data_IF_552670104856
#
_entry.id   IF_552670104856
#
_cell.length_a   1.000
_cell.length_b   1.000
_cell.length_c   1.000
_cell.angle_alpha   90.00
_cell.angle_beta   90.00
_cell.angle_gamma   90.00
#
_symmetry.space_group_name_H-M   'P 1'
#
loop_
_entity.id
_entity.type
_entity.pdbx_description
1 polymer ?
#
# COMPACT_ATOMS: atom_id res chain seq x y z
N UNK A 1 -10.78 -12.21 -22.31
CA UNK A 1 -11.37 -11.99 -21.21
C UNK A 1 -9.95 -11.96 -20.10
N UNK A 2 -9.10 -12.84 -20.19
CA UNK A 2 -7.90 -12.71 -19.36
C UNK A 2 -6.92 -10.88 -20.29
N UNK A 3 -6.47 -10.93 -20.96
CA UNK A 3 -5.98 -9.86 -21.42
C UNK A 3 -6.45 -8.36 -21.30
N UNK A 4 -7.87 -8.42 -20.97
CA UNK A 4 -8.51 -7.08 -20.16
C UNK A 4 -8.34 -6.86 -18.32
N UNK A 5 -8.04 -8.19 -18.26
CA UNK A 5 -7.86 -8.16 -17.06
C UNK A 5 -6.46 -7.84 -16.23
N UNK A 6 -5.81 -8.52 -17.25
CA UNK A 6 -4.36 -8.13 -16.67
C UNK A 6 -3.89 -6.44 -16.99
N UNK A 7 -4.33 -6.34 -18.12
CA UNK A 7 -4.42 -4.68 -18.02
C UNK A 7 -5.31 -4.37 -17.04
N UNK A 8 -6.08 -4.46 -16.41
CA UNK A 8 -6.74 -4.09 -15.35
C UNK A 8 -5.74 -4.25 -13.57
N UNK A 9 -5.45 -5.05 -13.91
CA UNK A 9 -4.58 -5.46 -12.25
C UNK A 9 -3.29 -4.28 -12.63
N UNK A 10 -2.55 -4.26 -13.46
CA UNK A 10 -1.08 -3.48 -14.21
C UNK A 10 -1.74 -1.96 -13.37
N UNK A 11 -2.62 -1.33 -14.16
CA UNK A 11 -3.52 0.37 -13.62
C UNK A 11 -3.56 -0.26 -12.11
N UNK A 12 -4.06 -1.27 -11.24
CA UNK A 12 -4.13 -0.83 -9.85
C UNK A 12 -2.77 -1.10 -9.62
N UNK A 13 -2.21 -1.65 -9.85
CA UNK A 13 -0.51 -2.50 -9.56
C UNK A 13 0.33 -0.56 -9.24
N UNK A 14 0.22 0.15 -10.84
CA UNK A 14 0.51 1.08 -10.99
C UNK A 14 0.28 2.49 -10.12
N UNK A 15 -1.23 2.73 -9.30
CA UNK A 15 -2.07 3.31 -8.90
C UNK A 15 -1.33 3.01 -7.53
N UNK A 16 -1.54 1.74 -6.87
CA UNK A 16 -1.13 1.65 -5.64
C UNK A 16 0.58 1.66 -5.38
N UNK A 17 0.79 1.58 -6.33
CA UNK A 17 2.80 1.60 -6.43
C UNK A 17 2.80 3.32 -6.13
N UNK A 18 2.72 3.88 -7.43
CA UNK A 18 2.65 5.43 -6.80
C UNK A 18 1.92 5.96 -5.37
N UNK A 19 0.76 5.62 -5.15
CA UNK A 19 0.11 5.95 -3.99
C UNK A 19 1.28 5.86 -2.39
N UNK A 20 1.79 4.17 -2.51
CA UNK A 20 2.05 3.63 -1.40
C UNK A 20 3.97 4.24 -1.50
N UNK A 21 4.14 4.29 -2.51
CA UNK A 21 5.86 5.11 -3.15
C UNK A 21 5.82 6.42 -2.40
N UNK A 22 5.06 7.09 -2.85
CA UNK A 22 4.64 8.67 -2.52
C UNK A 22 4.39 8.48 -0.68
N UNK A 23 3.35 7.91 -0.39
CA UNK A 23 3.26 8.18 1.34
C UNK A 23 4.49 7.51 2.09
N UNK A 24 5.04 6.76 1.47
CA UNK A 24 6.19 6.21 2.53
C UNK A 24 7.39 6.89 2.02
N UNK A 25 8.11 7.64 1.08
CA UNK A 25 8.97 8.40 1.01
C UNK A 25 8.62 9.46 2.04
N UNK A 26 7.17 9.84 1.96
CA UNK A 26 6.95 11.11 3.05
C UNK A 26 7.39 10.61 4.56
N UNK A 27 7.34 9.46 4.61
CA UNK A 27 7.51 8.67 6.34
C UNK A 27 8.59 8.75 6.41
N UNK A 28 9.86 8.35 5.49
CA UNK A 28 10.71 8.40 5.10
C UNK A 28 12.03 9.65 5.95
N UNK A 29 11.28 10.58 4.94
CA UNK A 29 12.11 11.76 4.59
C UNK A 29 11.94 12.73 5.52
N UNK A 30 10.37 12.58 6.09
CA UNK A 30 10.18 14.18 7.00
C UNK A 30 10.15 12.94 8.55
N UNK A 31 10.34 14.56 9.36
CA UNK A 31 10.20 14.52 10.74
C UNK A 31 8.85 13.95 11.48
N UNK A 32 8.66 13.03 12.25
CA UNK A 32 7.45 13.45 13.12
C UNK A 32 6.83 15.05 13.33
N UNK A 33 7.55 15.67 13.68
CA UNK A 33 6.96 16.65 13.86
C UNK A 33 6.43 17.54 12.58
N UNK A 34 7.45 17.40 11.46
CA UNK A 34 6.86 17.87 10.17
C UNK A 34 5.77 17.15 9.66
N UNK A 35 5.58 15.88 9.84
CA UNK A 35 4.50 15.40 9.29
C UNK A 35 2.87 15.56 9.90
N UNK A 36 3.37 15.44 11.69
CA UNK A 36 2.18 16.38 12.32
C UNK A 36 1.63 17.83 11.82
N UNK A 37 2.67 18.68 11.81
CA UNK A 37 2.49 20.14 10.79
C UNK A 37 1.48 19.68 9.62
N UNK A 38 1.65 18.66 9.03
CA UNK A 38 0.60 18.61 7.64
C UNK A 38 -0.56 18.22 7.78
N UNK A 39 -1.07 17.78 9.02
CA UNK A 39 -2.24 17.71 9.28
C UNK A 39 -2.41 15.99 9.91
N UNK A 40 -1.52 15.33 9.76
CA UNK A 40 -1.10 13.97 9.29
C UNK A 40 -1.11 13.31 10.97
N UNK A 41 -2.48 13.67 11.82
CA UNK A 41 -2.83 13.72 13.19
C UNK A 41 -2.37 12.22 13.58
N UNK A 42 -2.53 10.95 13.04
CA UNK A 42 -2.10 9.95 13.55
C UNK A 42 -0.94 9.81 14.08
N UNK A 43 0.48 10.53 13.26
CA UNK A 43 1.58 10.36 13.76
C UNK A 43 1.90 10.87 15.24
N UNK A 44 1.25 11.60 15.46
CA UNK A 44 1.20 12.22 17.81
C UNK A 44 0.91 10.66 18.47
N UNK A 45 0.11 9.70 17.56
CA UNK A 45 -0.11 8.48 18.64
C UNK A 45 1.36 7.59 18.32
N UNK A 46 2.09 7.58 17.45
CA UNK A 46 3.12 6.48 17.58
C UNK A 46 4.67 7.25 17.71
N UNK A 47 5.15 6.17 18.04
CA UNK A 47 6.61 6.51 17.60
C UNK A 47 7.11 6.80 16.28
N UNK A 48 8.07 7.75 16.19
CA UNK A 48 9.51 7.86 14.98
C UNK A 48 9.78 6.75 14.86
N UNK A 49 10.14 5.46 15.22
CA UNK A 49 10.62 4.20 14.39
C UNK A 49 9.34 3.51 13.84
N UNK A 50 7.94 3.98 14.65
CA UNK A 50 7.10 2.99 13.98
C UNK A 50 6.58 3.81 12.67
N UNK A 51 6.56 5.08 12.45
CA UNK A 51 6.48 5.70 11.50
C UNK A 51 7.35 5.71 10.58
N UNK A 52 8.75 5.33 10.63
CA UNK A 52 9.35 5.16 9.56
C UNK A 52 9.84 3.20 9.27
N UNK A 53 8.85 2.48 10.32
CA UNK A 53 8.61 1.03 9.67
C UNK A 53 7.36 0.97 8.71
N UNK A 54 6.37 1.61 8.95
CA UNK A 54 5.46 2.09 8.01
C UNK A 54 5.82 2.57 6.91
N UNK A 55 6.87 3.39 6.36
CA UNK A 55 6.88 3.91 5.74
C UNK A 55 7.86 2.89 4.80
N UNK A 56 9.09 2.41 5.08
CA UNK A 56 9.93 1.41 5.14
C UNK A 56 8.92 0.19 3.99
N UNK A 57 8.06 -0.52 5.00
CA UNK A 57 6.23 -1.26 4.67
C UNK A 57 5.92 -1.03 3.37
N UNK A 58 6.02 0.65 2.90
CA UNK A 58 4.87 0.89 1.98
C UNK A 58 5.84 1.24 0.92
N UNK A 59 7.31 1.94 1.05
CA UNK A 59 8.25 1.52 -0.16
C UNK A 59 8.41 0.46 -0.58
N UNK A 60 8.70 -0.79 0.12
CA UNK A 60 8.86 -2.03 -0.57
C UNK A 60 7.96 -2.85 -0.87
N UNK A 61 6.43 -2.32 -0.36
CA UNK A 61 5.66 -2.92 -0.98
C UNK A 61 5.53 -2.02 -2.41
N UNK A 62 5.46 -0.96 -2.65
CA UNK A 62 5.07 -0.35 -3.74
C UNK A 62 6.18 -0.30 -4.63
N UNK A 63 7.51 -1.17 -4.58
CA UNK A 63 8.53 -1.79 -5.52
C UNK A 63 8.20 -3.08 -5.77
N UNK A 64 7.65 -3.65 -4.61
CA UNK A 64 7.49 -5.48 -4.92
C UNK A 64 6.15 -5.49 -5.90
N UNK A 65 5.12 -4.77 -5.67
CA UNK A 65 4.35 -4.59 -6.75
C UNK A 65 4.42 -4.55 -8.25
N UNK A 66 5.90 -4.25 -8.39
CA UNK A 66 6.30 -3.62 -9.97
C UNK A 66 7.73 -4.43 -10.40
N UNK A 67 8.23 -3.82 -9.80
CA UNK A 67 9.78 -4.36 -9.97
C UNK A 67 9.98 -5.90 -10.28
N UNK A 68 9.27 -6.90 -9.65
CA UNK A 68 8.86 -8.63 -10.27
C UNK A 68 8.52 -8.57 -10.92
N UNK A 69 7.38 -8.07 -11.88
CA UNK A 69 6.50 -8.21 -12.72
C UNK A 69 7.37 -7.89 -13.91
N UNK A 70 8.31 -6.36 -13.83
CA UNK A 70 8.80 -6.07 -15.10
C UNK A 70 9.81 -6.51 -15.32
N UNK A 71 10.92 -7.00 -14.20
CA UNK A 71 11.77 -7.92 -14.88
C UNK A 71 11.88 -9.34 -14.65
N UNK A 72 10.51 -9.29 -14.50
CA UNK A 72 10.27 -11.15 -14.59
C UNK A 72 11.10 -12.67 -13.89
N UNK A 73 11.76 -11.32 -12.38
CA UNK A 73 12.07 -12.48 -11.31
C UNK A 73 11.85 -12.12 -10.37
N UNK A 74 11.07 -13.31 -9.79
CA UNK A 74 10.32 -13.91 -8.65
C UNK A 74 8.71 -12.99 -8.83
N UNK A 75 8.11 -13.04 -9.28
CA UNK A 75 6.98 -12.64 -9.20
C UNK A 75 5.62 -13.14 -8.23
N UNK A 76 5.80 -14.17 -8.13
CA UNK A 76 5.15 -14.16 -6.53
C UNK A 76 5.54 -13.03 -5.52
N UNK A 77 6.23 -12.51 -5.73
CA UNK A 77 6.45 -11.13 -4.53
C UNK A 77 5.72 -10.24 -5.05
N UNK A 78 5.00 -10.08 -6.19
CA UNK A 78 3.67 -9.39 -6.13
C UNK A 78 2.50 -9.40 -5.60
N UNK A 79 1.78 -10.51 -5.54
CA UNK A 79 0.30 -10.74 -4.60
C UNK A 79 1.22 -10.54 -3.13
N UNK A 80 2.51 -11.46 -2.67
CA UNK A 80 2.99 -11.07 -1.42
C UNK A 80 2.85 -9.78 -1.21
N UNK A 81 3.56 -8.97 -1.99
CA UNK A 81 3.39 -7.39 -2.03
C UNK A 81 2.32 -6.49 -1.46
N UNK A 82 1.23 -6.96 -2.16
CA UNK A 82 0.02 -6.70 -2.31
C UNK A 82 -0.80 -7.10 -0.70
N UNK A 83 -0.52 -7.94 -0.45
CA UNK A 83 -1.16 -8.79 0.68
C UNK A 83 -0.68 -7.98 1.96
N UNK A 84 0.78 -7.88 1.99
CA UNK A 84 1.37 -6.91 2.61
C UNK A 84 0.71 -5.45 2.82
N UNK A 85 0.63 -4.93 1.75
CA UNK A 85 -0.26 -3.33 1.49
C UNK A 85 -1.20 -3.73 1.87
N UNK A 86 -2.46 -4.41 1.76
CA UNK A 86 -3.71 -5.01 1.96
C UNK A 86 -3.97 -4.46 3.81
N UNK A 87 -2.72 -5.74 4.68
CA UNK A 87 -2.61 -5.85 6.08
C UNK A 87 -2.21 -4.34 6.83
N UNK A 88 -1.31 -3.77 5.74
CA UNK A 88 -0.85 -2.52 6.26
C UNK A 88 -1.72 -1.86 6.53
N UNK A 89 -2.62 -1.49 5.38
CA UNK A 89 -4.22 -0.70 5.40
C UNK A 89 -5.27 -0.99 5.89
N UNK A 90 -5.67 -2.22 6.55
CA UNK A 90 -6.55 -2.74 7.58
C UNK A 90 -5.66 -2.17 8.85
N UNK A 91 -4.20 -2.00 9.51
CA UNK A 91 -3.51 -1.82 10.85
C UNK A 91 -4.18 -0.20 10.77
N UNK A 92 -3.94 0.60 9.50
CA UNK A 92 -3.98 2.07 9.22
C UNK A 92 -5.66 2.41 9.91
N UNK A 93 -6.41 1.62 9.01
CA UNK A 93 -8.04 1.88 8.89
C UNK A 93 -8.76 2.03 10.41
N UNK A 94 -7.92 0.72 10.70
CA UNK A 94 -7.86 0.75 13.17
C UNK A 94 -7.75 1.58 13.68
N UNK A 95 -6.37 2.66 13.24
CA UNK A 95 -6.00 3.42 13.92
C UNK A 95 -7.24 4.66 13.68
N UNK A 96 -7.76 5.06 12.44
CA UNK A 96 -8.78 6.07 12.14
C UNK A 96 -10.17 5.76 12.56
N UNK A 97 -10.89 5.09 12.59
CA UNK A 97 -11.76 3.95 13.31
C UNK A 97 -11.43 4.70 14.64
N UNK A 98 -10.49 4.27 15.22
CA UNK A 98 -10.77 5.00 17.08
C UNK A 98 -10.37 6.67 17.14
N UNK A 99 -9.64 6.81 16.30
CA UNK A 99 -9.55 8.17 15.89
C UNK A 99 -11.19 9.07 15.52
N UNK A 100 -11.84 8.36 15.12
CA UNK A 100 -13.45 9.14 14.65
C UNK A 100 -13.02 9.50 13.36
N UNK A 101 -12.27 9.19 12.24
CA UNK A 101 -11.64 10.07 11.10
C UNK A 101 -12.75 9.57 9.87
N UNK A 102 -14.16 9.25 9.64
CA UNK A 102 -14.56 8.37 8.91
C UNK A 102 -14.21 8.19 7.38
N UNK A 103 -13.81 9.37 6.70
CA UNK A 103 -13.42 9.88 5.81
C UNK A 103 -11.72 9.43 5.49
N UNK A 104 -11.04 9.36 6.26
CA UNK A 104 -9.68 8.27 6.22
C UNK A 104 -10.24 6.42 6.23
N UNK A 105 -11.00 6.24 7.25
CA UNK A 105 -11.44 4.84 7.32
C UNK A 105 -11.63 4.62 6.02
N UNK A 106 -12.98 5.12 5.51
CA UNK A 106 -13.13 4.78 3.80
C UNK A 106 -11.58 5.20 2.61
N UNK A 107 -10.68 5.87 3.28
CA UNK A 107 -9.86 5.88 1.91
C UNK A 107 -8.71 4.54 2.03
N UNK A 108 -8.33 4.25 3.57
CA UNK A 108 -7.63 3.17 3.81
C UNK A 108 -8.35 2.09 3.53
N UNK A 109 -9.99 1.63 3.98
CA UNK A 109 -10.66 0.62 3.46
C UNK A 109 -10.61 0.51 1.89
N UNK A 110 -10.79 1.36 1.18
CA UNK A 110 -10.32 1.47 -0.71
C UNK A 110 -9.17 0.55 -0.97
N UNK A 111 -8.58 1.48 -0.18
CA UNK A 111 -6.75 0.98 -0.52
C UNK A 111 -6.37 -0.63 -0.19
N UNK A 112 -7.44 -0.76 0.92
CA UNK A 112 -7.21 -2.30 1.51
C UNK A 112 -7.52 -3.37 -0.04
N UNK A 113 -8.82 -2.86 0.01
CA UNK A 113 -9.97 -3.43 -1.12
C UNK A 113 -9.07 -3.84 -2.37
N UNK A 114 -8.37 -2.64 -2.56
CA UNK A 114 -7.34 -2.78 -4.21
C UNK A 114 -6.48 -3.04 -4.43
N UNK A 115 -5.58 -3.32 -3.31
CA UNK A 115 -4.88 -4.49 -2.93
C UNK A 115 -4.67 -5.66 -2.46
N UNK A 116 -5.95 -6.16 -1.91
CA UNK A 116 -6.51 -7.72 -1.68
C UNK A 116 -7.09 -8.09 -3.19
N UNK A 117 -7.65 -6.83 -3.67
CA UNK A 117 -7.72 -7.37 -5.43
C UNK A 117 -7.06 -7.56 -5.96
N UNK A 118 -5.93 -6.98 -6.02
CA UNK A 118 -4.05 -6.95 -6.92
C UNK A 118 -4.01 -8.28 -6.69
N UNK A 119 -3.95 -8.77 -5.08
CA UNK A 119 -3.47 -10.14 -4.53
C UNK A 119 -4.31 -11.13 -5.73
N UNK A 120 -5.33 -11.18 -5.30
CA UNK A 120 -6.69 -12.46 -5.96
C UNK A 120 -6.13 -12.23 -7.10
N UNK A 121 -6.03 -10.99 -8.05
CA UNK A 121 -6.29 -11.51 -10.05
C UNK A 121 -4.87 -11.95 -9.58
N UNK A 122 -3.66 -11.64 -9.63
CA UNK A 122 -2.21 -12.09 -9.36
C UNK A 122 -2.47 -13.56 -9.12
N UNK A 123 -2.72 -14.34 -8.17
CA UNK A 123 -2.73 -14.98 -7.67
C UNK A 123 -3.34 -16.55 -8.87
N UNK A 124 -4.89 -15.84 -9.08
CA UNK A 124 -6.26 -16.56 -9.43
C UNK A 124 -6.54 -15.79 -10.80
N UNK A 125 -6.82 -15.11 -11.56
CA UNK A 125 -7.75 -14.38 -12.34
C UNK A 125 -6.33 -14.34 -13.61
N UNK A 126 -5.46 -13.62 -13.26
CA UNK A 126 -4.11 -13.74 -14.76
C UNK A 126 -2.80 -13.89 -13.53
N UNK A 127 -2.39 -14.87 -13.14
CA UNK A 127 -0.90 -15.28 -12.92
C UNK A 127 -0.14 -14.90 -14.17
N UNK A 128 0.89 -14.74 -13.36
CA UNK A 128 1.93 -14.55 -14.12
C UNK A 128 2.53 -15.88 -14.54
N UNK A 129 3.02 -15.47 -16.02
CA UNK A 129 3.44 -16.94 -16.89
C UNK A 129 4.58 -17.69 -16.84
#
# INVERSE_FOLDING_TARGET
MVRRMNVLLWVVAGFLAFVFLLTGLLKLVRTKEQLAATGIGWVEDFGPGTIRLIGVVEVLGAAGLILPAVTGIAEVLVPVAAIGLTLNMLGAMSVHIRRKEPTLVVLTAVLAFLAAFLAWGRLVLSPFS
#
